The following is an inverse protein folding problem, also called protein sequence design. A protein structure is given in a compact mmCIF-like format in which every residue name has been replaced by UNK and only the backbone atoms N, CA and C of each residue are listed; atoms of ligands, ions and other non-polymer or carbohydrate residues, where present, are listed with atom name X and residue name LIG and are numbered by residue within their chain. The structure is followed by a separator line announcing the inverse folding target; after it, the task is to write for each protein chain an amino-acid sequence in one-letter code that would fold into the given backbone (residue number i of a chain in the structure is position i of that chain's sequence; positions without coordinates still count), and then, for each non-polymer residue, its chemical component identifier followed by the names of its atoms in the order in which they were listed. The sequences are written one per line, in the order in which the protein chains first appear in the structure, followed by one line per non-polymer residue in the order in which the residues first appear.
data_IF_848157194227
#
_entry.id   IF_848157194227
#
_cell.length_a   1.000
_cell.length_b   1.000
_cell.length_c   1.000
_cell.angle_alpha   90.00
_cell.angle_beta   90.00
_cell.angle_gamma   90.00
#
_symmetry.space_group_name_H-M   'P 1'
#
loop_
_entity.id
_entity.type
_entity.pdbx_description
1 polymer ?
#
# COMPACT_ATOMS: atom_id res chain seq x y z
N UNK A 1 -6.88 -35.42 -3.82
CA UNK A 1 -6.55 -34.19 -3.71
C UNK A 1 -7.19 -33.22 -5.08
N UNK A 2 -7.93 -32.24 -4.76
CA UNK A 2 -8.94 -31.56 -5.73
C UNK A 2 -8.04 -30.54 -6.54
N UNK A 3 -7.88 -30.86 -8.24
CA UNK A 3 -7.73 -29.49 -9.08
C UNK A 3 -8.59 -28.46 -8.90
N UNK A 4 -9.58 -28.43 -7.75
CA UNK A 4 -10.90 -27.88 -7.98
C UNK A 4 -10.01 -26.27 -6.30
N UNK A 5 -9.39 -26.98 -5.37
CA UNK A 5 -8.94 -26.41 -4.18
C UNK A 5 -7.74 -25.47 -5.04
N UNK A 6 -7.03 -26.13 -5.91
CA UNK A 6 -5.76 -25.82 -6.50
C UNK A 6 -6.01 -24.35 -7.44
N UNK A 7 -7.40 -24.88 -8.16
CA UNK A 7 -7.53 -23.53 -8.98
C UNK A 7 -8.79 -22.45 -8.05
N UNK A 8 -9.39 -22.62 -7.14
CA UNK A 8 -9.55 -21.66 -6.42
C UNK A 8 -8.43 -20.86 -5.22
N UNK A 9 -7.89 -21.50 -5.16
CA UNK A 9 -6.55 -20.52 -4.53
C UNK A 9 -6.12 -19.46 -5.58
N UNK A 10 -5.90 -20.51 -7.02
CA UNK A 10 -5.33 -19.20 -7.80
C UNK A 10 -5.95 -18.10 -8.12
N UNK A 11 -7.25 -18.80 -8.19
CA UNK A 11 -8.28 -17.62 -8.51
C UNK A 11 -7.94 -16.51 -7.37
N UNK A 12 -8.71 -16.59 -5.92
CA UNK A 12 -7.86 -16.32 -5.26
C UNK A 12 -6.82 -14.78 -4.88
N UNK A 13 -5.78 -15.51 -5.39
CA UNK A 13 -4.72 -14.82 -5.32
C UNK A 13 -5.14 -13.87 -6.71
N UNK A 14 -5.13 -13.72 -7.21
CA UNK A 14 -5.36 -13.15 -8.66
C UNK A 14 -6.06 -12.35 -8.70
N UNK A 15 -7.85 -12.49 -7.52
CA UNK A 15 -8.56 -11.72 -7.27
C UNK A 15 -7.97 -10.52 -6.40
N UNK A 16 -7.17 -11.44 -5.12
CA UNK A 16 -6.02 -10.18 -3.94
C UNK A 16 -5.23 -9.12 -4.94
N UNK A 17 -3.97 -9.81 -6.13
CA UNK A 17 -3.53 -9.23 -6.78
C UNK A 17 -4.27 -8.00 -7.48
N UNK A 18 -5.15 -7.56 -8.00
CA UNK A 18 -5.82 -7.34 -8.89
C UNK A 18 -6.91 -6.06 -7.69
N UNK A 19 -7.12 -6.48 -6.68
CA UNK A 19 -7.74 -5.25 -5.75
C UNK A 19 -6.59 -4.68 -5.26
N UNK A 20 -5.42 -4.93 -5.14
CA UNK A 20 -4.26 -4.53 -4.76
C UNK A 20 -3.87 -3.40 -5.52
N UNK A 21 -3.60 -3.72 -6.97
CA UNK A 21 -3.21 -3.22 -8.29
C UNK A 21 -4.40 -1.82 -8.35
N UNK A 22 -5.43 -2.31 -7.64
CA UNK A 22 -7.29 -0.96 -7.63
C UNK A 22 -6.48 0.35 -6.90
N UNK A 23 -6.18 -0.12 -5.52
CA UNK A 23 -5.84 0.75 -4.62
C UNK A 23 -4.30 1.30 -4.90
N UNK A 24 -3.78 0.66 -5.28
CA UNK A 24 -2.32 1.19 -5.36
C UNK A 24 -2.51 2.29 -6.48
N UNK A 25 -3.06 2.16 -7.59
CA UNK A 25 -3.27 3.20 -8.43
C UNK A 25 -4.03 4.27 -7.65
N UNK A 26 -5.20 4.34 -6.86
CA UNK A 26 -6.16 4.88 -6.36
C UNK A 26 -4.68 6.06 -5.19
N UNK A 27 -3.86 5.54 -4.67
CA UNK A 27 -3.26 5.87 -3.55
C UNK A 27 -2.42 7.03 -4.43
N UNK A 28 -1.25 6.47 -5.52
CA UNK A 28 -0.76 7.20 -6.41
C UNK A 28 -1.06 8.38 -7.34
N UNK A 29 -2.15 8.29 -7.48
CA UNK A 29 -3.42 9.23 -8.15
C UNK A 29 -3.28 10.32 -7.34
N UNK A 30 -4.12 10.23 -5.77
CA UNK A 30 -4.99 10.85 -4.76
C UNK A 30 -2.80 11.66 -4.41
N UNK A 31 -2.22 11.28 -4.50
CA UNK A 31 -0.91 11.55 -4.43
C UNK A 31 -0.38 12.75 -4.57
N UNK A 32 -0.39 12.09 -6.60
CA UNK A 32 -0.05 12.79 -7.21
C UNK A 32 -0.34 14.53 -7.20
N UNK A 33 -1.82 14.10 -7.37
CA UNK A 33 -3.19 15.23 -7.06
C UNK A 33 -2.60 16.22 -6.12
N UNK A 34 -2.19 15.65 -5.13
CA UNK A 34 -1.97 16.58 -3.46
C UNK A 34 -0.51 17.69 -3.67
N UNK A 35 0.39 16.81 -4.43
CA UNK A 35 1.68 17.71 -4.79
C UNK A 35 1.23 18.54 -5.85
N UNK A 36 0.31 17.92 -6.71
CA UNK A 36 0.24 19.24 -7.62
C UNK A 36 -0.86 20.53 -7.21
N UNK A 37 -1.31 20.01 -6.41
CA UNK A 37 -1.77 21.23 -5.57
C UNK A 37 -1.14 22.36 -4.77
N UNK A 38 -0.24 21.63 -3.75
CA UNK A 38 0.87 22.35 -3.79
C UNK A 38 1.10 24.17 -4.46
N UNK A 39 0.94 24.00 -5.32
CA UNK A 39 1.42 24.43 -6.86
C UNK A 39 -0.01 26.22 -6.65
N UNK A 40 -1.10 25.67 -6.17
CA UNK A 40 -2.65 26.45 -6.39
C UNK A 40 -2.93 27.34 -5.15
N UNK A 41 -2.70 26.44 -3.95
CA UNK A 41 -2.62 26.80 -2.71
C UNK A 41 -4.47 27.02 -2.39
N UNK A 42 -5.14 25.82 -3.06
CA UNK A 42 -6.52 25.82 -2.59
C UNK A 42 -6.77 25.48 -1.10
N UNK A 43 -7.06 26.19 0.23
CA UNK A 43 -6.85 25.76 1.41
C UNK A 43 -7.70 25.28 1.90
N UNK A 44 -9.28 25.72 1.06
CA UNK A 44 -10.32 24.84 1.75
C UNK A 44 -10.36 23.68 0.85
N UNK A 45 -9.69 22.85 0.21
CA UNK A 45 -9.37 21.95 -0.40
C UNK A 45 -8.82 20.80 0.40
N UNK A 46 -7.89 21.43 0.42
CA UNK A 46 -6.56 20.52 0.91
C UNK A 46 -6.87 19.52 2.10
N UNK A 47 -7.18 20.51 3.00
CA UNK A 47 -7.73 18.76 4.56
C UNK A 47 -8.88 18.12 4.18
N UNK A 48 -9.99 17.90 3.59
CA UNK A 48 -10.64 17.54 3.02
C UNK A 48 -10.04 15.95 1.89
N UNK A 49 -8.99 16.99 1.48
CA UNK A 49 -8.67 15.87 -0.08
C UNK A 49 -7.22 14.84 0.99
N UNK A 50 -6.50 15.62 1.90
CA UNK A 50 -5.58 15.00 2.54
C UNK A 50 -6.23 13.87 3.67
N UNK A 51 -6.82 14.22 4.08
CA UNK A 51 -7.88 13.25 4.79
C UNK A 51 -8.64 11.93 4.15
N UNK A 52 -9.00 11.97 3.11
CA UNK A 52 -9.35 10.93 2.32
C UNK A 52 -8.36 10.35 1.74
N UNK A 53 -7.29 10.74 1.31
CA UNK A 53 -6.05 10.45 0.90
C UNK A 53 -5.13 9.35 2.04
N UNK A 54 -5.27 9.99 3.23
CA UNK A 54 -4.95 9.18 4.36
C UNK A 54 -5.86 8.04 5.01
N UNK A 55 -6.94 7.87 4.48
CA UNK A 55 -8.09 6.76 4.63
C UNK A 55 -7.66 5.78 3.16
N UNK A 56 -7.49 6.19 2.20
CA UNK A 56 -7.27 5.08 1.46
C UNK A 56 -5.60 4.69 1.61
N UNK A 57 -5.13 5.33 1.65
CA UNK A 57 -3.82 4.97 2.11
C UNK A 57 -3.56 3.61 3.41
N UNK A 58 -4.07 4.16 4.56
CA UNK A 58 -5.08 2.59 5.37
C UNK A 58 -5.16 1.67 4.74
N UNK A 59 -6.35 1.89 3.83
CA UNK A 59 -7.43 0.57 3.06
C UNK A 59 -6.27 -0.13 2.47
N UNK A 60 -5.50 0.82 1.18
CA UNK A 60 -4.12 0.31 0.53
C UNK A 60 -3.35 -1.08 1.57
N UNK A 61 -3.05 -0.18 2.88
CA UNK A 61 -1.92 -0.79 3.48
C UNK A 61 -2.69 -2.59 4.10
N UNK A 62 -4.12 -2.31 4.33
CA UNK A 62 -4.68 -3.34 5.36
C UNK A 62 -4.88 -4.20 4.32
N UNK A 63 -5.53 -3.99 3.17
CA UNK A 63 -5.83 -5.27 1.86
C UNK A 63 -4.34 -5.47 2.07
N UNK A 64 -3.42 -5.32 1.97
CA UNK A 64 -2.09 -5.85 1.40
C UNK A 64 -1.63 -7.01 2.83
N UNK A 65 -2.14 -6.57 4.15
CA UNK A 65 -1.49 -6.94 5.71
C UNK A 65 -2.58 -8.31 5.63
N UNK A 66 -3.62 -7.96 5.59
CA UNK A 66 -5.18 -8.71 5.81
C UNK A 66 -5.25 -9.82 4.27
N UNK A 67 -5.08 -9.17 3.48
CA UNK A 67 -5.36 -9.54 1.78
C UNK A 67 -4.05 -11.08 1.76
N UNK A 68 -3.11 -10.00 1.08
CA UNK A 68 -2.17 -11.08 0.71
C UNK A 68 -1.12 -12.03 1.90
N UNK A 69 -0.41 -11.12 2.71
CA UNK A 69 0.09 -11.93 3.15
C UNK A 69 -0.75 -12.81 4.57
N UNK A 70 -1.68 -12.22 4.98
CA UNK A 70 -2.69 -13.86 5.87
C UNK A 70 -2.48 -14.36 4.82
N UNK A 71 -3.11 -14.43 3.64
CA UNK A 71 -3.46 -15.73 2.37
C UNK A 71 -2.48 -16.48 2.38
N UNK A 72 -0.93 -15.60 2.47
CA UNK A 72 0.14 -16.77 2.29
C UNK A 72 0.21 -17.70 3.68
N UNK A 73 0.44 -17.02 4.55
CA UNK A 73 0.57 -17.67 6.80
C UNK A 73 -0.29 -18.28 6.45
N UNK A 74 -1.45 -18.27 6.21
CA UNK A 74 -2.71 -19.55 6.49
C UNK A 74 -2.67 -20.74 5.82
N UNK A 75 -1.20 -21.01 4.93
CA UNK A 75 -1.34 -22.46 4.51
C UNK A 75 -2.44 -22.05 2.88
N UNK A 76 -2.59 -21.23 2.42
CA UNK A 76 -3.27 -21.25 1.37
C UNK A 76 -2.23 -21.60 0.01
N UNK A 77 -0.87 -21.12 0.59
CA UNK A 77 0.62 -21.25 -0.38
C UNK A 77 1.16 -22.56 0.00
N UNK A 78 1.36 -23.66 -0.83
CA UNK A 78 2.44 -24.89 -0.43
C UNK A 78 3.52 -24.48 -0.84
N UNK A 79 4.16 -23.79 -1.92
CA UNK A 79 5.04 -23.55 -2.84
C UNK A 79 6.37 -23.05 -2.06
N UNK A 80 7.03 -23.85 -1.94
CA UNK A 80 8.42 -23.73 -0.56
C UNK A 80 9.27 -22.43 -1.15
N UNK A 81 9.36 -21.87 -2.68
CA UNK A 81 10.18 -20.57 -2.85
C UNK A 81 9.25 -19.33 -2.90
N UNK A 82 7.89 -19.65 -2.72
CA UNK A 82 7.40 -18.61 -2.32
C UNK A 82 6.91 -18.19 -1.22
N UNK A 83 6.63 -19.14 -0.36
CA UNK A 83 7.40 -18.98 1.30
C UNK A 83 8.32 -18.46 1.74
N UNK A 84 9.52 -18.84 1.39
CA UNK A 84 10.84 -18.55 1.22
C UNK A 84 11.36 -16.60 1.02
N UNK A 85 9.95 -16.30 -0.65
CA UNK A 85 10.42 -15.41 -1.04
C UNK A 85 9.70 -14.05 0.23
N UNK A 86 8.85 -14.65 0.59
CA UNK A 86 7.64 -13.92 1.81
C UNK A 86 8.08 -13.37 2.79
N UNK A 87 9.13 -14.40 2.83
CA UNK A 87 9.92 -14.35 4.39
C UNK A 87 11.19 -13.74 4.45
N UNK A 88 11.54 -12.95 3.10
CA UNK A 88 12.40 -12.46 2.89
C UNK A 88 12.04 -10.59 2.50
N UNK A 89 10.91 -10.98 2.16
CA UNK A 89 10.24 -9.56 1.86
C UNK A 89 9.59 -9.32 2.97
N UNK A 90 9.11 -10.10 3.74
CA UNK A 90 8.56 -9.16 5.26
C UNK A 90 8.73 -8.76 5.93
N UNK A 91 10.32 -8.38 6.75
CA UNK A 91 10.63 -7.61 7.51
C UNK A 91 10.84 -6.18 6.63
N UNK A 92 10.99 -5.76 5.46
CA UNK A 92 11.08 -4.45 4.92
C UNK A 92 9.85 -4.34 4.35
N UNK A 93 8.81 -5.37 4.20
CA UNK A 93 7.12 -4.57 4.37
C UNK A 93 7.40 -3.95 5.70
N UNK A 94 7.20 -4.85 6.77
CA UNK A 94 6.84 -4.31 8.41
C UNK A 94 7.36 -2.85 8.30
N UNK A 95 8.99 -2.55 7.64
CA UNK A 95 9.60 -1.52 8.07
C UNK A 95 9.23 -0.22 7.17
N UNK A 96 8.78 -0.83 5.68
CA UNK A 96 7.97 0.03 5.37
C UNK A 96 6.34 0.25 5.59
N UNK A 97 5.84 -0.52 6.21
CA UNK A 97 4.28 0.24 6.97
C UNK A 97 4.80 1.17 8.03
N UNK A 98 5.66 0.72 8.63
CA UNK A 98 6.21 1.67 9.84
C UNK A 98 6.25 3.08 9.16
N UNK A 99 6.95 3.29 7.91
CA UNK A 99 7.05 4.65 7.56
C UNK A 99 6.05 4.94 7.05
N UNK A 100 4.83 4.36 6.56
CA UNK A 100 3.92 4.92 5.97
C UNK A 100 2.80 5.63 7.20
N UNK A 101 2.87 4.21 8.27
CA UNK A 101 1.80 4.82 9.61
C UNK A 101 2.20 6.41 9.74
N UNK A 102 4.02 6.38 9.74
CA UNK A 102 4.34 7.80 10.35
C UNK A 102 4.13 8.74 9.77
N UNK A 103 3.94 8.83 8.94
CA UNK A 103 3.63 9.65 7.25
C UNK A 103 2.23 10.21 8.50
N UNK A 104 1.17 9.16 8.49
CA UNK A 104 -0.39 9.16 9.06
C UNK A 104 -0.47 10.06 9.82
N UNK A 105 0.16 9.45 10.99
CA UNK A 105 0.33 9.97 12.15
C UNK A 105 1.09 11.45 12.33
N UNK A 106 1.36 11.77 11.28
CA UNK A 106 2.52 12.67 11.34
C UNK A 106 1.45 13.80 10.84
N UNK A 107 0.98 13.45 9.91
CA UNK A 107 -0.42 14.78 8.93
C UNK A 107 -1.43 14.45 9.93
N UNK A 108 -2.11 13.60 10.80
CA UNK A 108 -3.24 13.80 11.63
C UNK A 108 -3.18 14.50 12.78
N UNK A 109 -1.52 14.59 12.99
CA UNK A 109 -1.22 15.75 14.26
C UNK A 109 -1.03 17.23 13.92
N UNK A 110 -0.88 17.22 12.59
CA UNK A 110 -0.31 18.79 11.85
C UNK A 110 -2.01 19.50 11.91
N UNK A 111 -2.12 20.58 12.90
CA UNK A 111 -2.77 21.81 12.74
C UNK A 111 -3.27 22.40 11.55
N UNK A 112 -4.10 22.02 11.13
CA UNK A 112 -4.54 22.67 9.63
C UNK A 112 -4.47 23.78 9.12
N UNK A 113 -3.50 25.20 10.14
CA UNK A 113 -3.10 25.87 9.70
C UNK A 113 -1.43 25.61 9.08
N UNK A 114 -1.03 24.50 9.17
CA UNK A 114 0.23 24.44 8.93
C UNK A 114 0.68 22.82 8.08
N UNK A 115 -0.65 22.62 7.74
CA UNK A 115 -0.47 21.21 6.56
C UNK A 115 0.11 21.92 5.49
N UNK A 116 0.11 22.71 4.74
CA UNK A 116 0.68 23.11 3.48
C UNK A 116 1.95 23.11 3.55
N UNK A 117 3.06 23.78 4.90
CA UNK A 117 4.36 23.79 4.70
C UNK A 117 4.96 22.30 5.16
N UNK A 118 3.56 21.77 5.86
CA UNK A 118 4.76 19.83 5.87
C UNK A 118 4.45 19.02 4.74
N UNK A 119 3.28 19.16 4.60
CA UNK A 119 2.22 18.51 3.37
C UNK A 119 3.83 17.88 2.56
N UNK A 120 4.20 19.23 1.71
CA UNK A 120 4.89 18.40 0.41
C UNK A 120 6.29 18.00 0.91
N UNK A 121 6.73 18.10 1.82
CA UNK A 121 8.22 17.14 2.21
C UNK A 121 7.76 15.71 2.65
N UNK A 122 6.71 15.92 3.52
CA UNK A 122 6.03 14.37 3.73
C UNK A 122 5.32 13.95 2.67
N UNK A 123 5.05 14.35 1.53
CA UNK A 123 4.78 13.72 0.48
C UNK A 123 5.63 13.39 -0.96
N UNK A 124 6.45 13.82 -0.55
CA UNK A 124 7.92 13.63 -1.51
C UNK A 124 8.77 12.09 -0.45
N UNK A 125 8.66 12.15 0.77
CA UNK A 125 9.03 10.77 1.48
C UNK A 125 8.47 9.56 1.57
N UNK A 126 6.89 10.23 1.41
CA UNK A 126 6.10 8.80 1.83
C UNK A 126 6.18 8.35 0.12
N UNK A 127 6.54 9.36 -1.10
CA UNK A 127 6.61 8.66 -2.46
C UNK A 127 7.53 7.83 -2.43
N UNK A 128 9.02 7.49 -2.14
CA UNK A 128 10.31 6.96 -1.98
C UNK A 128 9.85 5.52 -1.46
N UNK A 129 9.31 5.56 -0.28
CA UNK A 129 8.71 4.28 0.57
C UNK A 129 7.80 4.05 -0.30
N UNK A 130 6.29 4.28 -1.09
CA UNK A 130 5.89 3.75 -1.66
C UNK A 130 5.93 3.25 -3.05
N UNK A 131 7.03 3.68 -3.33
CA UNK A 131 8.09 3.06 -4.56
C UNK A 131 8.96 2.22 -4.19
N UNK A 132 9.04 1.94 -3.09
CA UNK A 132 9.80 0.53 -2.35
C UNK A 132 8.98 -0.70 -2.55
N UNK A 133 7.77 -0.31 -1.93
CA UNK A 133 6.39 -1.05 -1.55
C UNK A 133 6.16 -1.52 -2.55
N UNK A 134 6.20 -0.73 -3.81
CA UNK A 134 5.48 -1.46 -5.05
C UNK A 134 6.70 -2.35 -5.89
N UNK A 135 7.71 -2.72 -5.69
CA UNK A 135 8.62 -3.40 -5.69
C UNK A 135 8.74 -4.48 -5.44
N UNK A 136 8.34 -4.38 -3.86
CA UNK A 136 8.31 -5.61 -3.23
C UNK A 136 6.93 -6.52 -3.16
N UNK A 137 6.03 -5.91 -3.68
CA UNK A 137 4.61 -5.86 -3.82
C UNK A 137 4.97 -7.22 -5.36
N UNK A 138 5.41 -6.21 -6.16
CA UNK A 138 5.35 -6.96 -7.61
C UNK A 138 5.99 -8.17 -7.73
N UNK A 139 7.38 -8.34 -6.44
CA UNK A 139 8.28 -9.58 -6.71
C UNK A 139 7.72 -10.54 -5.79
N UNK A 140 6.49 -10.51 -5.00
CA UNK A 140 5.67 -11.47 -4.72
C UNK A 140 4.68 -11.49 -5.34
N UNK A 141 3.71 -10.82 -6.07
CA UNK A 141 2.54 -11.29 -6.33
C UNK A 141 3.32 -11.85 -7.95
N UNK A 142 4.73 -11.60 -8.32
CA UNK A 142 5.05 -12.56 -9.79
C UNK A 142 5.29 -13.66 -9.55
N UNK A 143 6.09 -14.10 -8.13
CA UNK A 143 6.17 -15.54 -7.38
C UNK A 143 4.46 -15.87 -7.53
N UNK A 144 3.70 -15.35 -6.85
CA UNK A 144 2.58 -16.37 -6.58
C UNK A 144 1.40 -16.36 -7.79
N UNK A 145 2.08 -15.20 -8.94
CA UNK A 145 1.36 -15.97 -10.26
C UNK A 145 1.83 -16.63 -11.43
N UNK A 146 3.35 -16.57 -10.52
CA UNK A 146 3.77 -17.94 -12.14
C UNK A 146 3.32 -19.59 -12.17
#
# INVERSE_FOLDING_TARGET
MNNQNFCERRLQTLKLARELFVKREQVWTLREKLVSLQSYRPEQLLEPLVRYFCQELIDYISLEHFGIFHHLVNGHENRSGILALAEEIFPQMVENTDTVLDFNDKIMATPTESLDLALLDELLILGDALELRVELEDRLIEGMTA
#
